data_IF_471225894448
#
_entry.id   IF_471225894448
#
_cell.length_a   1.000
_cell.length_b   1.000
_cell.length_c   1.000
_cell.angle_alpha   90.00
_cell.angle_beta   90.00
_cell.angle_gamma   90.00
#
_symmetry.space_group_name_H-M   'P 1'
#
loop_
_entity.id
_entity.type
_entity.pdbx_description
1 polymer ?
#
# COMPACT_ATOMS: atom_id res chain seq x y z
N UNK A 1 10.06 -0.16 -16.98
CA UNK A 1 11.12 0.54 -15.73
C UNK A 1 11.16 -1.13 -15.07
N UNK A 2 10.33 -1.86 -15.28
CA UNK A 2 10.28 -3.42 -14.00
C UNK A 2 11.53 -3.85 -14.57
N UNK A 3 12.43 -3.92 -15.56
CA UNK A 3 13.58 -4.84 -15.87
C UNK A 3 14.87 -3.98 -15.08
N UNK A 4 14.58 -3.03 -14.99
CA UNK A 4 16.06 -1.93 -14.40
C UNK A 4 15.75 -2.24 -12.48
N UNK A 5 14.45 -3.03 -12.28
CA UNK A 5 14.09 -2.86 -10.95
C UNK A 5 14.35 -4.34 -10.45
N UNK A 6 14.56 -5.01 -10.98
CA UNK A 6 14.68 -6.90 -11.60
C UNK A 6 16.10 -7.00 -11.35
N UNK A 7 16.72 -5.65 -12.53
CA UNK A 7 18.40 -6.50 -11.80
C UNK A 7 19.04 -5.89 -10.91
N UNK A 8 18.16 -4.76 -10.39
CA UNK A 8 18.72 -4.11 -9.34
C UNK A 8 18.62 -4.86 -8.01
N UNK A 9 17.57 -5.68 -7.85
CA UNK A 9 17.11 -6.70 -7.15
C UNK A 9 18.28 -7.54 -7.45
N UNK A 10 17.95 -8.47 -8.33
CA UNK A 10 19.39 -9.70 -8.57
C UNK A 10 21.08 -9.08 -7.90
N UNK A 11 21.10 -7.68 -7.85
CA UNK A 11 22.22 -7.53 -7.56
C UNK A 11 22.36 -7.44 -5.92
N UNK A 12 21.31 -6.97 -5.38
CA UNK A 12 20.74 -7.33 -4.31
C UNK A 12 21.27 -8.45 -3.15
N UNK A 13 20.63 -9.35 -4.28
CA UNK A 13 20.60 -11.14 -3.98
C UNK A 13 22.04 -11.66 -3.48
N UNK A 14 22.81 -10.74 -4.80
CA UNK A 14 24.26 -11.12 -4.89
C UNK A 14 25.04 -10.78 -3.09
N UNK A 15 24.75 -9.52 -3.31
CA UNK A 15 25.40 -8.70 -2.20
C UNK A 15 24.98 -9.26 -0.80
N UNK A 16 23.60 -9.63 -0.76
CA UNK A 16 23.25 -10.41 0.29
C UNK A 16 23.70 -12.08 0.94
N UNK A 17 23.83 -12.76 -0.42
CA UNK A 17 24.85 -13.84 -0.13
C UNK A 17 25.88 -13.75 0.12
N UNK A 18 26.70 -12.64 -0.25
CA UNK A 18 28.05 -12.68 -0.21
C UNK A 18 28.37 -11.43 1.68
N UNK A 19 27.11 -11.05 2.60
CA UNK A 19 26.86 -11.40 3.47
C UNK A 19 27.20 -9.90 3.58
N UNK A 20 27.25 -8.93 2.28
CA UNK A 20 27.58 -7.15 2.22
C UNK A 20 26.41 -6.25 2.18
N UNK A 21 25.57 -6.90 2.35
CA UNK A 21 23.99 -5.82 1.85
C UNK A 21 24.07 -5.08 2.65
N UNK A 22 24.69 -3.92 2.18
CA UNK A 22 24.94 -2.40 2.58
C UNK A 22 24.88 -1.67 1.57
N UNK A 23 24.39 0.09 1.50
CA UNK A 23 25.09 1.13 0.94
C UNK A 23 26.60 1.10 0.51
N UNK A 24 27.18 1.20 0.99
CA UNK A 24 28.44 0.82 1.34
C UNK A 24 28.95 0.44 0.04
N UNK A 25 28.85 -1.08 -0.22
CA UNK A 25 29.08 -2.11 -0.50
C UNK A 25 28.10 -2.19 -2.39
N UNK A 26 27.26 -1.23 -2.41
CA UNK A 26 26.54 -0.54 -3.77
C UNK A 26 25.20 -1.33 -3.90
N UNK A 27 25.03 -1.60 -2.07
CA UNK A 27 23.30 -2.29 -2.96
C UNK A 27 22.30 -1.18 -2.74
N UNK A 28 21.10 -1.09 -3.55
CA UNK A 28 20.26 -0.47 -4.19
C UNK A 28 19.15 -0.82 -3.62
N UNK A 29 18.21 0.70 -2.71
CA UNK A 29 17.40 0.57 -2.29
C UNK A 29 15.91 0.52 -2.92
N UNK A 30 16.25 0.89 -4.20
CA UNK A 30 14.81 0.67 -5.29
C UNK A 30 15.22 -0.17 -5.91
N UNK A 31 14.44 -1.39 -5.53
CA UNK A 31 14.22 -2.66 -5.91
C UNK A 31 12.94 -3.22 -6.48
N UNK A 32 12.61 -4.14 -7.42
CA UNK A 32 11.14 -4.70 -7.37
C UNK A 32 10.76 -5.00 -6.22
N UNK A 33 11.30 -5.87 -5.16
CA UNK A 33 10.37 -6.04 -3.85
C UNK A 33 10.20 -4.38 -2.81
N UNK A 34 10.96 -3.40 -3.38
CA UNK A 34 10.96 -2.16 -2.57
C UNK A 34 9.43 -1.33 -3.23
N UNK A 35 9.45 -1.75 -4.44
CA UNK A 35 7.90 -0.86 -5.37
C UNK A 35 6.96 -1.77 -4.98
N UNK A 36 6.94 -3.02 -5.03
CA UNK A 36 5.75 -4.01 -4.96
C UNK A 36 4.92 -4.33 -3.13
N UNK A 37 5.87 -4.45 -2.91
CA UNK A 37 6.04 -4.24 -1.20
C UNK A 37 5.54 -3.14 -0.24
N UNK A 38 6.35 -2.15 -0.57
CA UNK A 38 6.48 -0.80 0.27
C UNK A 38 5.39 0.13 -0.25
N UNK A 39 5.51 0.57 -1.59
CA UNK A 39 5.07 1.55 -2.54
C UNK A 39 3.62 1.13 -3.01
N UNK A 40 2.95 -0.13 -3.78
CA UNK A 40 1.75 -0.45 -3.76
C UNK A 40 1.23 -1.31 -3.21
N UNK A 41 1.35 -0.73 -2.04
CA UNK A 41 0.67 -2.08 -0.88
C UNK A 41 -0.87 -1.40 -0.86
N UNK A 42 -1.60 -3.17 -1.47
CA UNK A 42 -2.76 -2.93 -2.04
C UNK A 42 -2.70 -2.36 -3.40
N UNK A 43 -1.75 -3.07 -4.22
CA UNK A 43 -1.65 -2.49 -5.89
C UNK A 43 -1.31 -1.29 -5.92
N UNK A 44 -1.50 -0.71 -7.51
CA UNK A 44 -0.77 0.64 -8.01
C UNK A 44 -1.21 1.72 -6.89
N UNK A 45 -1.97 2.00 -6.28
CA UNK A 45 -2.85 3.38 -5.62
C UNK A 45 -2.56 3.30 -4.02
N UNK A 46 -1.76 1.94 -3.07
CA UNK A 46 -1.85 1.99 -1.77
C UNK A 46 -2.93 1.95 -1.78
N UNK A 47 -4.38 1.25 -2.13
CA UNK A 47 -5.62 0.93 -1.77
C UNK A 47 -5.94 -0.03 -0.51
N UNK A 48 -4.94 -0.32 0.15
CA UNK A 48 -5.32 -0.78 1.27
C UNK A 48 -5.71 0.10 2.38
N UNK A 49 -5.24 1.94 2.04
CA UNK A 49 -5.48 2.87 3.00
C UNK A 49 -7.15 2.80 3.32
N UNK A 50 -7.59 2.60 1.56
CA UNK A 50 -9.00 3.12 1.10
C UNK A 50 -9.51 1.75 1.63
N UNK A 51 -9.77 0.31 1.69
CA UNK A 51 -10.19 -0.81 2.22
C UNK A 51 -10.46 -0.21 3.50
N UNK A 52 -9.21 -0.20 4.42
CA UNK A 52 -9.21 -0.41 5.47
C UNK A 52 -10.27 0.92 5.86
N UNK A 53 -10.31 2.20 5.39
CA UNK A 53 -11.09 3.73 5.82
C UNK A 53 -12.56 3.26 5.85
N UNK A 54 -12.64 2.33 4.54
CA UNK A 54 -14.13 1.42 4.77
C UNK A 54 -14.30 0.68 5.63
N UNK A 55 -13.86 0.14 5.76
CA UNK A 55 -13.96 -0.73 6.98
C UNK A 55 -14.20 -0.34 8.45
N UNK A 56 -13.04 0.79 8.35
CA UNK A 56 -13.53 1.97 9.65
C UNK A 56 -14.89 2.63 9.80
N UNK A 57 -15.45 2.59 8.60
CA UNK A 57 -17.04 3.71 8.55
C UNK A 57 -17.62 2.59 8.67
N UNK A 58 -17.85 1.03 7.93
CA UNK A 58 -18.33 0.50 8.48
C UNK A 58 -18.79 0.12 9.89
N UNK A 59 -17.68 -0.36 10.71
CA UNK A 59 -17.63 -0.65 12.11
C UNK A 59 -18.01 0.06 12.69
N UNK A 60 -17.85 1.95 12.35
CA UNK A 60 -18.28 2.71 13.33
C UNK A 60 -20.05 2.78 13.00
N UNK A 61 -20.72 2.57 12.12
CA UNK A 61 -21.96 2.37 12.14
C UNK A 61 -22.26 3.80 10.68
N UNK A 62 -21.45 4.34 10.27
CA UNK A 62 -21.18 5.35 9.40
C UNK A 62 -21.60 5.52 8.13
N UNK A 63 -21.17 4.45 7.60
CA UNK A 63 -20.96 4.03 6.45
C UNK A 63 -22.71 4.47 5.57
N UNK A 64 -22.61 4.47 4.46
CA UNK A 64 -23.80 4.83 3.34
C UNK A 64 -24.19 3.12 2.98
N UNK A 65 -25.39 2.88 2.65
CA UNK A 65 -25.75 1.61 2.12
C UNK A 65 -24.89 0.98 1.36
N UNK A 66 -24.17 1.62 0.20
CA UNK A 66 -23.27 1.23 -0.88
C UNK A 66 -22.11 0.71 -0.25
N UNK A 67 -21.67 1.70 0.80
CA UNK A 67 -20.21 1.14 1.22
C UNK A 67 -20.23 0.04 2.06
N UNK A 68 -21.69 -0.17 2.97
CA UNK A 68 -21.74 -1.43 3.71
C UNK A 68 -22.03 -2.64 2.84
N UNK A 69 -22.28 -2.68 1.64
CA UNK A 69 -22.59 -3.58 0.60
C UNK A 69 -20.73 -3.92 -0.04
N UNK A 70 -19.94 -2.86 -0.45
CA UNK A 70 -18.76 -3.06 -0.51
C UNK A 70 -18.02 -3.65 0.50
N UNK A 71 -17.59 -3.66 1.55
CA UNK A 71 -16.86 -3.51 2.65
C UNK A 71 -16.89 -4.89 2.73
N UNK A 72 -17.45 -6.29 2.66
CA UNK A 72 -17.16 -7.42 2.29
C UNK A 72 -16.19 -7.73 1.27
N UNK A 73 -17.03 -7.32 0.13
CA UNK A 73 -16.35 -7.46 -1.35
C UNK A 73 -15.04 -6.65 -1.32
N UNK A 74 -14.65 -6.12 -0.85
CA UNK A 74 -13.08 -5.03 -1.39
C UNK A 74 -12.24 -5.40 0.05
N UNK A 75 -12.31 -5.53 1.37
CA UNK A 75 -11.47 -6.18 2.67
C UNK A 75 -11.14 -7.31 2.34
N UNK A 76 -11.43 -8.52 2.12
CA UNK A 76 -11.43 -9.59 2.23
C UNK A 76 -9.75 -9.85 0.77
N UNK A 77 -10.15 -9.47 -0.61
CA UNK A 77 -9.33 -9.18 -1.35
C UNK A 77 -8.03 -8.11 -1.23
N UNK A 78 -8.52 -7.34 -0.89
CA UNK A 78 -7.82 -6.21 -0.25
C UNK A 78 -6.87 -6.59 0.47
N UNK A 79 -6.33 -7.15 1.24
CA UNK A 79 -5.88 -7.93 1.93
C UNK A 79 -4.65 -8.22 1.50
N UNK A 80 -5.28 -8.93 0.73
CA UNK A 80 -3.90 -9.60 -0.66
C UNK A 80 -3.83 -9.07 -1.84
N UNK A 81 -3.97 -7.81 -1.70
CA UNK A 81 -3.48 -7.50 -2.46
C UNK A 81 -4.46 -6.86 -3.77
N UNK A 82 -5.92 -7.82 -3.98
CA UNK A 82 -6.42 -7.90 -4.80
C UNK A 82 -7.21 -6.81 -4.93
N UNK A 83 -7.14 -5.59 -6.08
CA UNK A 83 -7.88 -3.85 -5.39
C UNK A 83 -8.91 -4.05 -7.01
N UNK A 84 -9.53 -4.75 -7.53
CA UNK A 84 -10.71 -4.56 -8.62
C UNK A 84 -11.88 -4.54 -8.04
N UNK A 85 -12.19 -5.68 -7.29
CA UNK A 85 -13.46 -4.76 -6.72
C UNK A 85 -13.60 -3.51 -5.83
N UNK A 86 -12.26 -3.22 -5.30
CA UNK A 86 -12.29 -1.79 -4.87
C UNK A 86 -12.20 -0.65 -6.65
N UNK A 87 -11.41 -0.59 -7.32
CA UNK A 87 -11.76 0.06 -8.14
C UNK A 87 -12.50 -0.09 -9.18
N UNK A 88 -13.88 -1.17 -9.25
CA UNK A 88 -14.86 -1.65 -9.86
C UNK A 88 -15.96 -0.88 -8.81
N UNK A 89 -16.42 -1.43 -7.89
CA UNK A 89 -16.79 -1.03 -6.58
C UNK A 89 -17.17 0.29 -6.29
N UNK A 90 -16.17 0.64 -5.89
CA UNK A 90 -15.92 2.26 -5.69
C UNK A 90 -15.68 2.84 -6.90
N UNK A 91 -16.10 3.72 -7.94
CA UNK A 91 -15.49 3.99 -9.28
C UNK A 91 -14.11 4.87 -8.93
N UNK A 92 -13.26 4.44 -7.98
CA UNK A 92 -11.82 5.52 -8.21
C UNK A 92 -11.17 5.94 -9.12
N UNK A 93 -11.46 5.23 -10.28
CA UNK A 93 -11.00 5.53 -11.49
C UNK A 93 -12.00 6.70 -12.10
N UNK A 94 -12.90 6.86 -12.15
CA UNK A 94 -13.96 8.16 -12.38
C UNK A 94 -13.98 8.89 -11.65
N UNK A 95 -13.72 8.83 -10.14
CA UNK A 95 -14.29 9.69 -8.93
C UNK A 95 -12.47 10.51 -8.76
N UNK A 96 -12.80 11.67 -9.56
CA UNK A 96 -11.52 12.94 -9.61
C UNK A 96 -11.07 13.51 -7.96
N UNK A 97 -12.35 12.88 -6.95
CA UNK A 97 -11.61 13.03 -5.36
C UNK A 97 -10.98 12.06 -5.03
N UNK A 98 -11.10 10.39 -5.55
CA UNK A 98 -10.38 9.66 -4.95
C UNK A 98 -8.97 9.47 -5.99
N UNK A 99 -9.03 9.88 -7.15
CA UNK A 99 -7.94 9.82 -7.82
C UNK A 99 -6.50 10.60 -7.41
N UNK A 100 -6.85 11.53 -6.52
CA UNK A 100 -5.62 12.67 -5.22
C UNK A 100 -5.12 11.63 -4.83
N UNK A 101 -5.88 11.05 -3.70
CA UNK A 101 -5.26 10.35 -2.41
C UNK A 101 -4.34 9.14 -3.50
N UNK A 102 -5.12 8.77 -4.44
CA UNK A 102 -4.47 7.59 -5.26
C UNK A 102 -3.22 7.87 -5.90
N UNK A 103 -2.41 8.61 -6.42
CA UNK A 103 -1.44 9.59 -6.96
C UNK A 103 -0.46 9.17 -5.40
N UNK A 104 -1.10 10.67 -4.40
CA UNK A 104 -0.21 10.83 -3.51
C UNK A 104 0.27 9.97 -2.09
N UNK A 105 -0.86 8.76 -2.03
CA UNK A 105 -0.17 7.71 -0.99
C UNK A 105 0.95 6.84 -1.51
N UNK A 106 0.75 6.70 -2.46
CA UNK A 106 2.31 5.90 -3.09
C UNK A 106 3.26 6.69 -3.54
N UNK A 107 3.42 7.85 -3.61
CA UNK A 107 4.60 8.82 -3.49
C UNK A 107 5.55 8.60 -2.14
N UNK A 108 4.14 9.26 -1.43
CA UNK A 108 4.79 8.98 0.32
C UNK A 108 5.17 7.82 0.74
N UNK A 109 4.59 6.70 0.39
CA UNK A 109 5.24 5.34 0.48
C UNK A 109 6.56 5.55 0.31
N UNK A 110 7.11 5.48 -1.31
CA UNK A 110 8.10 5.80 -1.77
C UNK A 110 9.36 6.65 -0.40
N UNK A 111 8.62 8.12 -0.76
CA UNK A 111 9.39 8.58 -0.15
C UNK A 111 9.90 8.57 1.28
N UNK A 112 8.87 8.02 2.15
CA UNK A 112 9.59 7.52 3.44
C UNK A 112 10.22 6.17 3.64
N UNK A 113 9.86 5.22 2.89
CA UNK A 113 10.60 4.17 2.84
C UNK A 113 11.92 4.15 2.31
N UNK A 114 12.28 5.25 1.38
CA UNK A 114 13.51 5.55 0.91
C UNK A 114 14.15 6.63 1.78
N UNK A 115 13.71 7.03 2.46
CA UNK A 115 14.59 7.93 3.73
C UNK A 115 14.83 6.88 4.74
N UNK A 116 14.20 5.93 4.90
CA UNK A 116 14.50 4.97 6.07
C UNK A 116 14.90 3.83 5.85
N UNK A 117 15.45 3.59 4.92
CA UNK A 117 16.33 2.33 3.94
C UNK A 117 17.93 3.36 3.75
N UNK A 118 17.60 4.50 3.29
CA UNK A 118 18.70 5.71 3.64
C UNK A 118 19.63 6.38 5.07
N UNK A 119 18.45 5.96 5.72
CA UNK A 119 19.21 6.53 7.17
C UNK A 119 19.64 5.37 7.41
N UNK A 120 19.44 4.03 7.26
CA UNK A 120 19.67 2.56 7.62
C UNK A 120 18.68 2.64 9.12
N UNK A 121 17.51 3.00 9.03
CA UNK A 121 16.22 2.70 10.11
C UNK A 121 16.00 1.04 9.17
N UNK A 122 15.90 1.17 8.47
CA UNK A 122 15.19 0.02 7.96
C UNK A 122 16.57 -0.74 6.73
N UNK A 123 16.78 -2.06 6.83
CA UNK A 123 17.47 -2.47 6.11
C UNK A 123 17.37 -3.16 4.50
N UNK A 124 18.17 -2.89 3.72
CA UNK A 124 17.91 -2.89 2.43
C UNK A 124 17.07 -4.07 2.06
N UNK A 125 16.11 -4.26 0.85
CA UNK A 125 15.36 -5.33 0.66
C UNK A 125 16.47 -6.52 0.25
N UNK A 126 16.12 -8.09 0.35
CA UNK A 126 17.45 -9.02 0.37
C UNK A 126 17.40 -9.57 -1.14
N UNK A 127 16.96 -8.86 -2.06
CA UNK A 127 16.88 -9.54 -2.96
C UNK A 127 15.62 -10.39 -3.37
N UNK A 128 15.23 -11.20 -2.51
CA UNK A 128 13.89 -12.19 -2.48
C UNK A 128 12.57 -11.37 -2.98
N UNK A 129 11.84 -12.38 -4.20
CA UNK A 129 11.08 -11.61 -5.06
C UNK A 129 10.04 -12.16 -4.02
N UNK A 130 8.76 -11.92 -3.83
CA UNK A 130 7.53 -12.39 -2.93
C UNK A 130 6.59 -11.83 -3.45
N UNK A 131 5.67 -12.82 -3.92
CA UNK A 131 4.19 -12.89 -4.74
C UNK A 131 3.94 -11.82 -4.30
N UNK A 132 2.88 -11.00 -4.91
CA UNK A 132 2.10 -9.53 -4.75
C UNK A 132 1.16 -9.60 -4.17
N UNK A 133 0.86 -10.90 -4.15
CA UNK A 133 -0.44 -11.23 -2.94
C UNK A 133 -0.19 -11.60 -1.72
N UNK A 134 1.48 -11.37 -1.15
CA UNK A 134 1.03 -11.72 0.35
C UNK A 134 0.70 -10.18 0.71
N UNK A 135 0.34 -10.72 1.81
CA UNK A 135 -0.54 -9.87 3.07
C UNK A 135 0.78 -8.80 3.03
N UNK A 136 0.51 -7.46 2.97
CA UNK A 136 2.00 -6.24 3.15
C UNK A 136 2.63 -6.10 4.55
N UNK A 137 2.14 -6.99 5.60
CA UNK A 137 3.43 -7.35 7.16
C UNK A 137 4.00 -8.16 6.75
N UNK A 138 4.19 -8.84 6.59
CA UNK A 138 4.61 -10.27 6.01
C UNK A 138 5.52 -10.45 4.74
N UNK A 139 5.11 -9.61 3.73
CA UNK A 139 5.77 -9.59 2.78
C UNK A 139 6.78 -8.78 2.82
N UNK A 140 7.10 -7.66 3.52
CA UNK A 140 8.10 -6.86 4.04
C UNK A 140 9.39 -7.60 4.91
N UNK A 141 8.80 -8.31 5.95
CA UNK A 141 9.46 -9.02 6.81
C UNK A 141 10.69 -9.86 6.24
N UNK A 142 9.90 -10.49 5.01
CA UNK A 142 10.03 -11.36 4.26
C UNK A 142 11.45 -10.73 3.03
N UNK A 143 10.76 -9.27 2.84
CA UNK A 143 12.10 -8.90 1.72
C UNK A 143 13.07 -8.16 2.23
N UNK A 144 12.65 -8.07 3.70
CA UNK A 144 13.98 -7.38 4.29
C UNK A 144 14.70 -8.18 5.25
N UNK A 145 13.96 -9.25 5.45
CA UNK A 145 14.63 -10.23 6.80
C UNK A 145 14.73 -9.52 8.18
N UNK A 146 14.06 -8.63 8.37
CA UNK A 146 13.55 -7.36 9.58
C UNK A 146 12.39 -6.98 10.23
N UNK A 147 12.20 -6.85 11.24
CA UNK A 147 10.80 -6.36 12.20
C UNK A 147 11.18 -4.95 11.83
N UNK A 148 12.20 -4.35 11.46
CA UNK A 148 12.01 -2.64 11.41
C UNK A 148 11.10 -2.49 9.75
N UNK A 149 11.59 -3.17 8.84
CA UNK A 149 10.68 -3.22 7.98
C UNK A 149 9.76 -3.48 7.95
N UNK A 150 9.16 -4.26 9.08
CA UNK A 150 7.70 -4.33 8.85
C UNK A 150 7.05 -3.31 9.93
N UNK A 151 7.64 -2.60 10.79
CA UNK A 151 7.35 -1.78 11.67
C UNK A 151 6.84 -0.45 10.59
N UNK A 152 8.14 -0.64 9.83
CA UNK A 152 7.82 0.88 8.35
C UNK A 152 6.61 0.56 7.91
N UNK A 153 6.22 -0.81 7.46
CA UNK A 153 4.91 -1.00 6.67
C UNK A 153 4.04 -0.80 7.22
N UNK A 154 3.66 -0.97 8.80
CA UNK A 154 2.76 -0.57 9.48
C UNK A 154 2.04 1.20 9.91
N UNK A 155 3.21 2.07 9.60
CA UNK A 155 3.36 3.61 9.79
C UNK A 155 3.55 3.66 8.32
N UNK A 156 3.53 3.35 6.82
CA UNK A 156 2.95 3.58 5.88
C UNK A 156 1.09 3.19 5.99
N UNK A 157 1.08 2.16 6.20
CA UNK A 157 -0.56 1.89 5.99
C UNK A 157 -1.38 3.15 7.05
N UNK A 158 -0.96 3.62 7.87
CA UNK A 158 -0.96 4.58 9.21
C UNK A 158 -1.71 5.68 7.79
N UNK A 159 -0.64 5.89 7.02
CA UNK A 159 0.16 7.06 6.89
C UNK A 159 -1.32 7.20 5.50
N UNK A 160 -1.36 6.04 5.03
CA UNK A 160 -1.98 5.42 3.77
C UNK A 160 -3.68 6.17 3.95
N UNK A 161 -4.03 5.02 5.23
CA UNK A 161 -5.39 5.45 5.87
C UNK A 161 -5.59 7.00 6.26
N UNK A 162 -4.61 8.03 6.94
CA UNK A 162 -4.86 9.53 7.09
C UNK A 162 -4.82 10.15 5.89
N UNK A 163 -4.48 9.78 4.81
CA UNK A 163 -4.37 10.38 3.37
C UNK A 163 -5.78 9.56 3.11
N UNK A 164 -6.50 8.78 2.58
CA UNK A 164 -7.53 8.37 2.16
C UNK A 164 -8.85 8.60 3.15
N UNK A 165 -8.40 8.85 4.64
CA UNK A 165 -9.62 9.10 5.13
C UNK A 165 -10.20 10.11 5.02
N UNK A 166 -10.05 11.52 4.91
CA UNK A 166 -10.94 12.50 4.67
C UNK A 166 -11.64 12.50 3.02
N UNK A 167 -10.83 11.93 1.99
CA UNK A 167 -11.53 11.69 0.18
C UNK A 167 -12.61 10.82 0.94
N UNK A 168 -12.97 9.95 1.90
CA UNK A 168 -13.61 8.86 1.69
C UNK A 168 -14.64 9.24 3.27
N UNK A 169 -14.48 9.93 3.69
CA UNK A 169 -15.43 10.71 4.60
C UNK A 169 -16.48 11.14 3.62
N UNK A 170 -15.94 12.47 2.94
CA UNK A 170 -16.50 13.41 1.97
C UNK A 170 -17.49 12.90 1.37
N UNK A 171 -16.81 11.33 0.12
CA UNK A 171 -17.84 10.70 -0.26
C UNK A 171 -18.69 10.23 0.34
N UNK A 172 -18.86 9.57 1.60
CA UNK A 172 -19.73 8.78 1.75
C UNK A 172 -20.35 9.99 2.39
N UNK A 173 -20.35 10.69 2.79
CA UNK A 173 -21.06 12.32 3.26
C UNK A 173 -22.15 12.55 1.94
N UNK A 174 -21.69 12.40 0.70
CA UNK A 174 -22.46 12.77 -0.42
C UNK A 174 -23.42 11.60 -0.79
N UNK A 175 -22.64 9.91 -0.58
CA UNK A 175 -23.73 8.95 -0.73
C UNK A 175 -25.34 8.91 0.12
N UNK A 176 -24.67 9.12 1.67
CA UNK A 176 -25.65 9.30 2.35
C UNK A 176 -26.97 10.38 2.27
N UNK A 177 -26.73 11.56 1.67
CA UNK A 177 -27.39 12.80 1.23
C UNK A 177 -27.92 12.17 0.25
N UNK A 178 -27.89 11.55 -0.99
CA UNK A 178 -28.05 11.28 -2.31
C UNK A 178 -28.85 9.59 -1.72
N UNK A 179 -28.80 9.35 -0.55
CA UNK A 179 -29.93 8.01 -0.06
C UNK A 179 -31.02 8.79 0.31
N UNK A 180 -30.99 9.81 1.23
CA UNK A 180 -31.92 10.21 2.02
C UNK A 180 -32.95 11.52 1.05
N UNK A 181 -32.32 11.43 -0.10
CA UNK A 181 -33.00 11.97 -0.91
C UNK A 181 -34.03 11.01 -1.92
N UNK A 182 -33.54 10.01 -1.85
CA UNK A 182 -34.30 8.85 -2.93
C UNK A 182 -35.32 8.07 -1.93
N UNK A 183 -35.55 8.44 -0.43
CA UNK A 183 -36.23 7.95 0.05
C UNK A 183 -37.39 8.82 0.44
#
# INVERSE_FOLDING_TARGET
MQPIWLMQTDANRVLNQAGNLDLAHGGHIVTQPFIDNFVYMGDGGATIGLVLCIGYLVWRKRASKQNKVLAPLTIVPGLFNINEPTMFGLPVVMNLLLIIPFMIAPMLNAITTYCAMNLGLVLLCNGTVIPWTMPPIISVFLATGSIAGSILQVINIILDILIYLPFIAALNKRQLIEEDKAE
#
